data_IF_418300029596
#
_entry.id   IF_418300029596
#
_cell.length_a   1.000
_cell.length_b   1.000
_cell.length_c   1.000
_cell.angle_alpha   90.00
_cell.angle_beta   90.00
_cell.angle_gamma   90.00
#
_symmetry.space_group_name_H-M   'P 1'
#
loop_
_entity.id
_entity.type
_entity.pdbx_description
1 polymer ?
#
# COMPACT_ATOMS: atom_id res chain seq x y z
N UNK A 1 -40.63 25.63 -20.80
CA UNK A 1 -39.92 25.42 -19.16
C UNK A 1 -39.41 24.06 -19.21
N UNK A 2 -38.04 23.82 -19.47
CA UNK A 2 -37.16 22.50 -19.64
C UNK A 2 -36.57 21.62 -18.84
N UNK A 3 -37.18 20.23 -18.64
CA UNK A 3 -36.84 19.50 -17.69
C UNK A 3 -34.91 19.93 -17.29
N UNK A 4 -34.96 20.10 -15.59
CA UNK A 4 -33.66 19.89 -14.81
C UNK A 4 -34.18 18.23 -14.92
N UNK A 5 -32.88 17.60 -15.25
CA UNK A 5 -32.64 16.42 -15.37
C UNK A 5 -31.27 16.11 -13.88
N UNK A 6 -32.13 15.95 -12.47
CA UNK A 6 -31.47 15.45 -11.71
C UNK A 6 -30.45 14.38 -12.12
N UNK A 7 -29.14 14.74 -12.26
CA UNK A 7 -28.16 13.46 -12.38
C UNK A 7 -28.26 12.80 -10.81
N UNK A 8 -27.98 11.61 -10.44
CA UNK A 8 -27.61 10.77 -9.34
C UNK A 8 -26.22 11.52 -8.60
N UNK A 9 -26.26 12.62 -7.83
CA UNK A 9 -24.58 12.83 -6.97
C UNK A 9 -24.26 11.48 -6.94
N UNK A 10 -23.29 11.30 -7.51
CA UNK A 10 -22.29 10.44 -6.81
C UNK A 10 -21.87 10.57 -5.44
N UNK A 11 -22.78 10.00 -4.78
CA UNK A 11 -22.45 9.92 -3.39
C UNK A 11 -20.98 8.97 -2.88
N UNK A 12 -19.93 9.70 -3.15
CA UNK A 12 -18.63 9.44 -3.47
C UNK A 12 -18.68 8.69 -1.71
N UNK A 13 -19.24 7.20 -1.38
CA UNK A 13 -18.37 6.60 0.02
C UNK A 13 -17.01 7.12 -0.38
N UNK A 14 -16.44 7.73 0.65
CA UNK A 14 -15.01 8.17 1.13
C UNK A 14 -14.75 6.82 1.78
N UNK A 15 -14.28 5.90 0.96
CA UNK A 15 -13.45 4.72 1.54
C UNK A 15 -13.06 4.83 3.18
N UNK A 16 -13.21 4.42 3.87
CA UNK A 16 -13.13 4.71 5.19
C UNK A 16 -11.16 4.49 5.26
N UNK A 17 -10.74 6.13 5.06
CA UNK A 17 -9.34 6.48 5.01
C UNK A 17 -9.08 6.04 6.02
N UNK A 18 -7.99 4.78 6.14
CA UNK A 18 -7.05 4.06 6.95
C UNK A 18 -6.15 4.97 7.21
N UNK A 19 -5.09 5.84 7.66
CA UNK A 19 -3.76 6.13 7.88
C UNK A 19 -3.05 5.50 8.90
N UNK A 20 -2.21 5.61 8.72
CA UNK A 20 -1.51 4.59 9.33
C UNK A 20 -0.31 5.69 9.69
N UNK A 21 0.04 5.62 11.37
CA UNK A 21 0.54 6.98 11.88
C UNK A 21 2.01 6.36 12.85
N UNK A 22 3.07 6.69 12.57
CA UNK A 22 4.69 5.90 12.92
C UNK A 22 4.48 7.23 14.20
N UNK A 23 5.65 6.46 15.22
CA UNK A 23 5.50 6.85 16.00
C UNK A 23 6.71 8.04 16.33
N UNK A 24 7.50 8.47 15.12
CA UNK A 24 8.01 9.78 14.84
C UNK A 24 7.13 10.88 13.92
N UNK A 25 6.18 10.52 13.93
CA UNK A 25 5.00 11.43 13.69
C UNK A 25 4.90 11.67 11.66
N UNK A 26 5.52 10.37 11.06
CA UNK A 26 4.98 10.42 9.61
C UNK A 26 3.40 9.32 9.66
N UNK A 27 2.89 10.34 8.51
CA UNK A 27 1.46 9.36 8.36
C UNK A 27 1.36 8.78 6.88
N UNK A 28 0.80 7.84 6.86
CA UNK A 28 0.55 6.69 5.57
C UNK A 28 -0.91 6.71 4.98
N UNK A 29 -1.00 6.61 3.81
CA UNK A 29 -2.30 6.56 3.20
C UNK A 29 -2.37 6.06 2.13
N UNK A 30 -2.82 4.61 2.42
CA UNK A 30 -2.89 4.14 0.33
C UNK A 30 -3.54 5.00 -0.72
N UNK A 31 -2.87 5.20 -1.54
CA UNK A 31 -3.31 6.29 -2.39
C UNK A 31 -4.73 5.11 -3.28
N UNK A 32 -4.95 3.87 -3.53
CA UNK A 32 -5.80 2.97 -4.15
C UNK A 32 -7.38 3.37 -3.30
N UNK A 33 -6.93 4.31 -1.62
CA UNK A 33 -7.92 4.26 -1.23
C UNK A 33 -8.62 5.85 -1.60
N UNK A 34 -8.05 6.75 -1.83
CA UNK A 34 -7.89 8.25 -2.56
C UNK A 34 -8.57 7.99 -4.06
N UNK A 35 -8.35 7.22 -4.68
CA UNK A 35 -8.08 8.09 -6.46
C UNK A 35 -8.42 6.37 -6.68
N UNK A 36 -9.79 6.54 -7.68
CA UNK A 36 -10.74 5.00 -8.01
C UNK A 36 -9.42 4.68 -9.58
N UNK A 37 -8.49 5.37 -9.98
CA UNK A 37 -7.79 4.92 -11.19
C UNK A 37 -6.39 5.13 -10.77
N UNK A 38 -5.74 4.44 -10.52
CA UNK A 38 -4.55 4.49 -10.69
C UNK A 38 -4.15 3.27 -11.43
N UNK A 39 -2.46 3.18 -12.20
CA UNK A 39 -2.13 2.16 -12.84
C UNK A 39 -2.02 0.81 -11.75
N UNK A 40 -2.76 -0.06 -12.44
CA UNK A 40 -2.60 -1.64 -11.91
C UNK A 40 -1.36 -2.24 -12.45
N UNK A 41 0.12 -2.09 -11.71
CA UNK A 41 1.68 -2.33 -11.53
C UNK A 41 1.53 -3.83 -10.58
N UNK A 42 2.21 -4.91 -11.25
CA UNK A 42 2.18 -5.69 -9.94
C UNK A 42 3.25 -5.64 -9.41
N UNK A 43 2.79 -5.67 -8.20
CA UNK A 43 3.70 -5.58 -7.10
C UNK A 43 4.26 -4.24 -6.77
N UNK A 44 3.50 -3.33 -7.00
CA UNK A 44 3.76 -2.19 -6.96
C UNK A 44 2.76 -1.47 -6.30
N UNK A 45 3.17 -0.80 -5.29
CA UNK A 45 1.78 -0.06 -4.57
C UNK A 45 2.29 1.58 -4.32
N UNK A 46 1.40 2.72 -4.19
CA UNK A 46 1.77 3.96 -3.86
C UNK A 46 1.00 4.62 -2.73
N UNK A 47 1.97 5.30 -2.24
CA UNK A 47 1.30 5.30 -0.74
C UNK A 47 1.28 7.28 -0.49
N UNK A 48 0.11 8.09 -0.22
CA UNK A 48 0.48 9.50 0.48
C UNK A 48 1.13 9.02 1.91
N UNK A 49 2.94 10.34 1.93
CA UNK A 49 3.27 10.15 3.08
C UNK A 49 3.60 11.73 3.54
N UNK A 50 3.39 11.48 5.07
CA UNK A 50 3.18 12.82 5.28
C UNK A 50 4.23 13.03 6.44
N UNK A 51 5.02 13.64 6.14
CA UNK A 51 6.05 14.24 7.69
C UNK A 51 5.51 14.73 8.58
N UNK A 52 6.11 15.15 9.87
CA UNK A 52 5.79 15.67 10.59
C UNK A 52 5.78 17.54 10.81
N UNK A 53 6.58 17.15 9.95
CA UNK A 53 6.84 18.95 9.20
C UNK A 53 5.13 19.27 8.13
N UNK A 54 4.49 18.41 8.00
CA UNK A 54 3.61 18.46 7.42
C UNK A 54 4.10 18.65 5.78
N UNK A 55 5.30 18.27 5.26
CA UNK A 55 5.36 18.07 3.68
C UNK A 55 5.21 16.65 3.49
N UNK A 56 3.98 16.53 2.24
CA UNK A 56 3.66 15.65 1.52
C UNK A 56 4.54 14.77 0.75
N UNK A 57 4.71 13.62 0.61
CA UNK A 57 5.27 13.05 -0.97
C UNK A 57 4.25 11.62 -1.34
N UNK A 58 4.53 11.45 -2.72
CA UNK A 58 4.40 10.33 -2.96
C UNK A 58 5.07 9.08 -3.24
N UNK A 59 5.00 8.18 -2.56
CA UNK A 59 6.13 7.16 -2.26
C UNK A 59 5.72 5.80 -2.96
N UNK A 60 6.51 5.72 -4.07
CA UNK A 60 6.13 4.56 -4.53
C UNK A 60 7.29 3.21 -3.83
N UNK A 61 5.93 2.11 -3.75
CA UNK A 61 7.14 0.60 -3.22
C UNK A 61 6.64 -0.40 -3.81
N UNK A 62 8.01 -1.20 -4.03
CA UNK A 62 8.09 -2.35 -4.98
C UNK A 62 8.89 -3.30 -4.03
N UNK A 63 8.43 -4.52 -4.42
CA UNK A 63 8.94 -5.62 -4.20
C UNK A 63 9.72 -6.16 -5.57
N UNK A 64 11.34 -6.55 -4.97
CA UNK A 64 12.02 -7.01 -5.81
C UNK A 64 11.96 -8.49 -6.22
N UNK A 65 12.02 -9.04 -7.57
CA UNK A 65 11.71 -10.13 -8.02
C UNK A 65 12.22 -11.81 -6.89
N UNK A 66 13.23 -11.74 -6.51
CA UNK A 66 13.71 -12.40 -5.36
C UNK A 66 12.67 -12.06 -3.77
N UNK A 67 12.27 -11.10 -3.74
CA UNK A 67 11.07 -11.28 -2.56
C UNK A 67 10.06 -12.09 -2.81
N UNK A 68 9.40 -11.45 -4.24
CA UNK A 68 8.32 -12.11 -4.82
C UNK A 68 8.61 -13.86 -4.40
N UNK A 69 9.32 -13.89 -5.33
CA UNK A 69 9.87 -15.55 -5.70
C UNK A 69 9.53 -16.77 -4.13
N UNK A 70 10.27 -15.41 -2.95
CA UNK A 70 10.48 -15.96 -2.13
C UNK A 70 9.12 -16.16 -1.13
N UNK A 71 8.18 -15.81 -1.10
CA UNK A 71 6.73 -15.70 -0.74
C UNK A 71 6.04 -16.56 -1.46
N UNK A 72 6.13 -16.68 -2.90
CA UNK A 72 5.78 -17.78 -3.65
C UNK A 72 5.84 -19.19 -3.91
N UNK A 73 7.12 -19.05 -3.11
CA UNK A 73 7.47 -20.63 -2.76
C UNK A 73 7.23 -21.24 -1.42
N UNK A 74 6.95 -19.91 -0.67
CA UNK A 74 6.18 -20.94 0.84
C UNK A 74 5.20 -20.64 1.17
N UNK A 75 4.44 -20.06 0.02
CA UNK A 75 2.46 -20.43 0.24
C UNK A 75 2.30 -21.16 -0.79
N UNK A 76 0.99 -22.05 -0.44
CA UNK A 76 0.86 -22.68 -1.75
C UNK A 76 -1.08 -22.32 -1.06
N UNK A 77 -1.78 -22.24 -1.99
CA UNK A 77 -1.91 -22.02 -3.15
C UNK A 77 -0.58 -20.47 -2.94
N UNK A 78 0.04 -20.37 -4.32
CA UNK A 78 0.90 -18.78 -4.38
C UNK A 78 -0.15 -17.80 -4.53
N UNK A 79 0.26 -16.29 -3.86
CA UNK A 79 -0.80 -15.19 -4.05
C UNK A 79 -0.41 -14.52 -5.01
N UNK A 80 -2.05 -14.22 -5.56
CA UNK A 80 -1.67 -12.85 -6.51
C UNK A 80 -1.31 -11.62 -6.40
N UNK A 81 -0.83 -11.49 -7.18
CA UNK A 81 -0.08 -9.35 -7.23
C UNK A 81 -1.42 -8.43 -6.46
N UNK A 82 -2.67 -9.28 -6.54
CA UNK A 82 -3.91 -8.58 -6.09
C UNK A 82 -4.35 -8.77 -4.56
N UNK A 83 -3.44 -9.34 -4.57
CA UNK A 83 -3.54 -10.06 -2.87
C UNK A 83 -3.87 -8.88 -1.72
N UNK A 84 -4.19 -8.79 -0.68
CA UNK A 84 -4.32 -7.59 0.07
C UNK A 84 -3.23 -7.76 0.94
N UNK A 85 -2.39 -8.98 1.12
CA UNK A 85 -1.05 -9.22 2.18
C UNK A 85 0.09 -8.55 1.11
N UNK A 86 0.11 -8.02 -0.19
CA UNK A 86 1.06 -7.67 -0.63
C UNK A 86 0.88 -5.72 -0.32
N UNK A 87 0.44 -5.24 -0.34
CA UNK A 87 -0.58 -4.01 0.17
C UNK A 87 -0.12 -3.30 1.71
N UNK A 88 -0.59 -4.69 2.24
CA UNK A 88 -0.62 -4.53 3.68
C UNK A 88 1.31 -4.61 4.54
N UNK A 89 1.97 -5.33 3.45
CA UNK A 89 3.21 -5.86 3.98
C UNK A 89 4.12 -4.33 3.42
N UNK A 90 3.85 -3.67 2.12
CA UNK A 90 4.34 -2.87 1.26
C UNK A 90 4.34 -1.48 2.71
N UNK A 91 2.69 -1.27 2.65
CA UNK A 91 2.58 -0.21 4.29
C UNK A 91 3.23 -0.32 5.08
N UNK A 92 3.18 -1.92 6.33
CA UNK A 92 4.18 -1.43 6.98
C UNK A 92 5.53 -1.96 7.14
N UNK A 93 6.17 -2.76 5.90
CA UNK A 93 7.58 -2.03 5.60
C UNK A 93 7.83 -0.46 5.50
N UNK A 94 7.14 0.18 5.11
CA UNK A 94 7.33 1.42 4.87
C UNK A 94 7.36 2.55 5.69
N UNK A 95 5.90 2.03 6.75
CA UNK A 95 6.50 2.27 8.32
C UNK A 95 7.60 2.27 9.34
N UNK A 96 7.99 1.29 9.09
CA UNK A 96 9.37 0.51 9.58
C UNK A 96 10.61 1.05 9.01
N UNK A 97 10.77 1.39 7.89
CA UNK A 97 11.78 2.40 7.12
C UNK A 97 11.44 3.76 7.48
N UNK A 98 10.14 4.57 7.35
CA UNK A 98 9.93 6.02 8.12
C UNK A 98 10.43 6.18 9.35
N UNK A 99 10.18 4.90 10.26
CA UNK A 99 10.10 4.89 11.95
C UNK A 99 11.96 4.79 12.18
N UNK A 100 12.56 3.99 11.69
CA UNK A 100 13.85 3.84 11.75
C UNK A 100 14.75 4.93 10.96
N UNK A 101 14.69 4.96 9.64
CA UNK A 101 15.42 5.79 9.04
C UNK A 101 15.08 7.70 9.21
N UNK A 102 13.93 7.63 9.55
CA UNK A 102 13.20 9.27 9.94
C UNK A 102 13.37 10.07 8.67
N UNK A 103 13.32 9.82 7.47
CA UNK A 103 13.37 10.43 6.36
C UNK A 103 12.78 9.65 4.66
N UNK A 104 12.13 10.62 4.17
CA UNK A 104 11.91 9.97 3.22
C UNK A 104 12.52 8.71 2.23
N UNK A 105 12.10 8.02 1.40
CA UNK A 105 12.99 7.04 0.30
C UNK A 105 13.83 7.64 -0.32
N UNK A 106 14.61 7.80 -0.83
CA UNK A 106 15.39 8.49 -2.39
C UNK A 106 14.35 7.69 -3.40
N UNK A 107 14.82 9.68 -3.96
CA UNK A 107 13.71 9.34 -5.27
C UNK A 107 12.11 8.87 -5.05
N UNK A 108 11.72 8.72 -4.01
CA UNK A 108 10.30 8.87 -3.97
C UNK A 108 10.19 7.05 -4.39
N UNK A 109 10.82 6.66 -3.83
CA UNK A 109 11.02 4.82 -4.68
C UNK A 109 11.74 3.90 -3.27
N UNK A 110 10.73 2.97 -2.83
CA UNK A 110 11.47 1.53 -1.84
C UNK A 110 11.10 0.67 -2.22
N UNK A 111 12.33 -0.23 -2.18
CA UNK A 111 12.43 -0.88 -3.18
C UNK A 111 12.44 -2.54 -1.95
N UNK A 112 11.73 -3.26 -1.81
CA UNK A 112 11.76 -4.23 -1.12
C UNK A 112 12.17 -5.55 -1.10
N UNK A 113 13.76 -5.57 -1.36
CA UNK A 113 14.71 -6.83 -1.76
C UNK A 113 14.10 -7.99 -1.03
N UNK A 114 14.23 -7.72 0.56
CA UNK A 114 13.98 -9.21 1.59
C UNK A 114 13.08 -8.51 2.36
N UNK A 115 12.19 -9.76 2.90
CA UNK A 115 11.14 -9.57 3.51
C UNK A 115 11.72 -10.25 4.78
N UNK A 116 11.35 -9.52 6.15
CA UNK A 116 11.42 -10.43 7.63
C UNK A 116 11.07 -11.60 7.46
N UNK A 117 10.90 -12.30 8.51
CA UNK A 117 10.14 -13.53 9.28
C UNK A 117 9.06 -13.72 9.32
N UNK A 118 8.86 -12.22 9.90
CA UNK A 118 7.56 -11.96 10.26
C UNK A 118 6.28 -11.91 9.49
N UNK A 119 6.40 -11.04 8.17
CA UNK A 119 6.45 -10.93 6.98
C UNK A 119 5.69 -12.26 6.30
N UNK A 120 7.11 -12.94 6.45
CA UNK A 120 6.78 -14.41 5.92
C UNK A 120 5.62 -15.42 6.45
N UNK A 121 6.08 -14.73 8.00
CA UNK A 121 5.10 -16.12 8.45
C UNK A 121 3.54 -15.37 8.15
N UNK A 122 3.38 -14.41 7.88
CA UNK A 122 1.71 -13.77 7.99
C UNK A 122 1.97 -13.83 6.70
N UNK A 123 2.34 -13.98 5.15
CA UNK A 123 2.22 -14.30 4.02
C UNK A 123 1.32 -16.01 4.37
N UNK A 124 2.30 -16.62 4.98
CA UNK A 124 2.03 -18.22 5.31
C UNK A 124 0.97 -18.47 5.86
N UNK A 125 0.06 -17.74 6.73
CA UNK A 125 -1.18 -17.68 7.24
C UNK A 125 -2.37 -16.60 6.65
N UNK A 126 -2.40 -16.20 5.02
CA UNK A 126 -2.65 -15.09 4.72
C UNK A 126 -3.79 -16.32 3.56
N UNK A 127 -5.22 -15.87 3.93
CA UNK A 127 -6.07 -16.12 3.53
C UNK A 127 -6.90 -15.53 2.16
N UNK A 128 -6.97 -15.96 1.11
CA UNK A 128 -7.28 -14.46 -0.26
C UNK A 128 -8.81 -15.46 -0.07
N UNK A 129 -9.47 -14.14 -0.30
CA UNK A 129 -11.24 -14.63 -0.10
C UNK A 129 -11.49 -13.58 -1.60
N UNK A 130 -11.65 -14.89 -2.72
CA UNK A 130 -12.27 -14.68 -3.90
C UNK A 130 -13.66 -14.64 -3.96
N UNK A 131 -13.30 -12.98 -3.67
CA UNK A 131 -15.36 -12.34 -4.05
C UNK A 131 -15.77 -12.77 -5.53
#
# INVERSE_FOLDING_TARGET
>A
MSDERDQPKDDGRMRALVEVVTENGFSIVRLSDLEKRLPCVPYEYHFMVRSPDGIERNITVRFSNEAISLVQLRRRPPLTCVSSYWISCAERSLATYLLEKNHFPPDEKFILEELCLDELEIARRWYEVLW
#
